data_IF_842768820108
#
_entry.id   IF_842768820108
#
_cell.length_a   1.000
_cell.length_b   1.000
_cell.length_c   1.000
_cell.angle_alpha   90.00
_cell.angle_beta   90.00
_cell.angle_gamma   90.00
#
_symmetry.space_group_name_H-M   'P 1'
#
loop_
_entity.id
_entity.type
_entity.pdbx_description
1 polymer ?
#
# COMPACT_ATOMS: atom_id res chain seq x y z
N UNK A 1 -12.51 8.62 6.22
CA UNK A 1 -12.44 7.95 4.68
C UNK A 1 -11.25 8.53 4.13
N UNK A 2 -10.32 7.77 3.77
CA UNK A 2 -9.35 8.46 3.48
C UNK A 2 -9.43 7.80 1.40
N UNK A 3 -8.77 8.82 0.53
CA UNK A 3 -9.38 8.88 -1.18
C UNK A 3 -7.56 9.01 -1.23
N UNK A 4 -6.81 7.76 -1.80
CA UNK A 4 -5.49 7.99 -1.88
C UNK A 4 -5.04 7.49 -3.49
N UNK A 5 -4.74 8.25 -4.38
CA UNK A 5 -4.59 8.30 -5.82
C UNK A 5 -3.15 7.79 -5.72
N UNK A 6 -2.71 8.42 -4.59
CA UNK A 6 -1.30 8.13 -4.51
C UNK A 6 -0.90 6.54 -3.96
N UNK A 7 -1.53 6.11 -3.26
CA UNK A 7 -1.02 4.29 -3.00
C UNK A 7 -1.61 3.79 -4.03
N UNK A 8 -2.96 4.01 -4.75
CA UNK A 8 -3.53 2.42 -5.33
C UNK A 8 -3.65 2.96 -6.96
N UNK A 9 -2.70 4.34 -7.66
CA UNK A 9 -2.42 4.28 -8.62
C UNK A 9 -3.75 5.17 -9.29
N UNK A 10 -4.89 4.52 -8.71
CA UNK A 10 -6.05 5.19 -9.20
C UNK A 10 -7.34 5.88 -8.07
N UNK A 11 -8.23 6.28 -8.50
CA UNK A 11 -9.10 6.91 -7.26
C UNK A 11 -9.99 5.87 -6.43
N UNK A 12 -8.93 5.01 -5.40
CA UNK A 12 -9.54 4.39 -4.68
C UNK A 12 -9.89 4.84 -3.04
N UNK A 13 -11.72 4.33 -2.93
CA UNK A 13 -12.23 4.80 -1.57
C UNK A 13 -11.45 3.78 -1.25
N UNK A 14 -11.03 3.92 -0.03
CA UNK A 14 -10.70 2.90 1.07
C UNK A 14 -11.68 3.05 2.41
N UNK A 15 -12.41 1.91 2.76
CA UNK A 15 -13.01 1.84 3.96
C UNK A 15 -12.53 0.82 4.81
N UNK A 16 -12.09 1.58 6.31
CA UNK A 16 -11.67 0.92 7.10
C UNK A 16 -13.14 0.87 7.90
N UNK A 17 -13.79 -0.72 8.51
CA UNK A 17 -14.36 -0.70 9.33
C UNK A 17 -14.36 -1.02 10.94
N UNK A 18 -15.31 -1.30 11.32
CA UNK A 18 -14.99 -1.52 13.01
C UNK A 18 -14.56 -2.75 12.48
N UNK A 19 -14.42 -3.81 12.06
CA UNK A 19 -14.12 -5.31 11.92
C UNK A 19 -12.20 -5.19 11.52
N UNK A 20 -11.93 -4.35 10.35
CA UNK A 20 -10.22 -4.09 10.29
C UNK A 20 -9.88 -3.32 11.63
N UNK A 21 -10.67 -2.70 12.29
CA UNK A 21 -9.79 -2.13 14.03
C UNK A 21 -10.26 -3.23 14.86
N UNK A 22 -10.60 -4.37 14.99
CA UNK A 22 -11.22 -5.63 15.58
C UNK A 22 -9.91 -6.34 14.97
N UNK A 23 -9.62 -6.72 13.98
CA UNK A 23 -8.87 -7.93 13.59
C UNK A 23 -7.42 -7.08 14.26
N UNK A 24 -6.86 -5.99 13.63
CA UNK A 24 -6.09 -5.25 13.99
C UNK A 24 -5.48 -5.33 15.28
N UNK A 25 -6.74 -4.94 16.66
CA UNK A 25 -6.57 -5.41 17.70
C UNK A 25 -6.21 -6.35 18.83
N UNK A 26 -6.91 -7.37 17.92
CA UNK A 26 -7.06 -9.17 18.02
C UNK A 26 -5.70 -9.59 17.22
N UNK A 27 -4.62 -9.05 17.23
CA UNK A 27 -4.02 -9.74 16.07
C UNK A 27 -3.93 -10.90 15.20
N UNK A 28 -5.15 -10.45 14.77
CA UNK A 28 -5.75 -11.30 13.57
C UNK A 28 -5.41 -11.32 11.84
N UNK A 29 -6.12 -11.85 11.19
CA UNK A 29 -5.42 -11.21 9.57
C UNK A 29 -6.00 -9.66 9.62
N UNK A 30 -5.09 -9.17 8.79
CA UNK A 30 -5.65 -7.69 8.24
C UNK A 30 -5.47 -7.56 6.81
N UNK A 31 -6.36 -6.52 6.22
CA UNK A 31 -6.28 -6.31 4.53
C UNK A 31 -4.92 -5.64 4.34
N UNK A 32 -4.39 -6.01 3.73
CA UNK A 32 -3.17 -5.64 2.98
C UNK A 32 -3.61 -3.21 2.74
N UNK A 33 -4.75 -3.34 2.00
CA UNK A 33 -4.79 -1.92 1.62
C UNK A 33 -5.31 -0.99 3.12
N UNK A 34 -5.98 -1.59 4.37
CA UNK A 34 -6.20 -0.93 5.53
C UNK A 34 -5.15 -0.46 5.63
N UNK A 35 -3.67 -1.24 6.20
CA UNK A 35 -2.97 -0.61 6.54
C UNK A 35 -1.89 -0.26 5.96
N UNK A 36 -1.65 0.11 4.69
CA UNK A 36 -0.97 1.05 3.60
C UNK A 36 -2.09 2.10 4.18
N UNK A 37 -3.18 2.48 3.50
CA UNK A 37 -4.04 3.66 4.37
C UNK A 37 -3.98 4.30 5.26
N UNK A 38 -3.78 3.51 6.64
CA UNK A 38 -3.29 4.43 7.68
C UNK A 38 -1.88 4.61 7.96
N UNK A 39 -0.69 3.77 7.25
CA UNK A 39 0.63 4.12 7.16
C UNK A 39 0.70 5.61 6.41
N UNK A 40 -0.46 5.65 4.50
CA UNK A 40 0.08 6.92 4.18
C UNK A 40 -0.53 8.24 4.93
N UNK A 41 -1.50 8.05 5.51
CA UNK A 41 -2.40 9.09 6.29
C UNK A 41 -1.16 9.65 7.26
N UNK A 42 -0.82 8.84 8.26
CA UNK A 42 0.39 8.96 9.28
C UNK A 42 1.30 10.24 8.23
N UNK A 43 2.28 9.38 7.06
CA UNK A 43 2.92 9.96 6.55
C UNK A 43 2.92 11.90 6.14
N UNK A 44 1.41 11.55 5.45
CA UNK A 44 0.81 12.66 5.10
C UNK A 44 0.88 14.00 5.93
N UNK A 45 0.68 13.74 7.14
CA UNK A 45 0.35 14.12 8.50
C UNK A 45 1.83 15.06 9.14
N UNK A 46 2.48 14.36 9.01
CA UNK A 46 4.24 14.42 8.90
C UNK A 46 5.15 15.13 7.99
N UNK A 47 4.53 15.48 7.00
CA UNK A 47 5.13 16.22 5.64
C UNK A 47 6.18 15.29 5.15
N UNK A 48 6.12 14.07 5.29
CA UNK A 48 6.83 13.11 4.50
C UNK A 48 7.11 12.21 2.87
N UNK A 49 5.48 12.84 2.51
CA UNK A 49 5.61 12.21 1.05
C UNK A 49 6.59 12.53 0.35
N UNK A 50 7.56 13.69 0.50
CA UNK A 50 9.10 13.93 -0.63
C UNK A 50 9.93 12.47 -0.05
N UNK A 51 10.21 11.25 0.89
CA UNK A 51 10.84 10.98 1.41
C UNK A 51 9.90 9.35 1.39
N UNK A 52 8.54 9.16 1.14
CA UNK A 52 8.10 7.50 1.39
C UNK A 52 7.44 7.50 -0.25
N UNK A 53 7.26 6.60 -1.02
CA UNK A 53 6.65 5.97 -1.66
C UNK A 53 5.60 4.58 -1.32
N UNK A 54 4.86 4.34 -1.97
CA UNK A 54 3.98 3.27 -1.73
C UNK A 54 3.74 2.77 -2.90
N UNK A 55 3.94 1.10 -3.20
CA UNK A 55 3.25 0.40 -4.16
C UNK A 55 2.16 -0.22 -4.29
N UNK A 56 1.59 -0.09 -5.14
CA UNK A 56 -0.11 -0.51 -5.11
C UNK A 56 -0.48 -2.23 -4.31
N UNK A 57 -0.96 -1.59 -3.15
CA UNK A 57 -1.08 -3.40 -2.61
C UNK A 57 -1.62 -4.94 -3.88
N UNK A 58 -2.83 -3.91 -4.58
CA UNK A 58 -3.76 -4.58 -5.94
C UNK A 58 -2.54 -5.44 -6.32
N UNK A 59 -1.86 -3.99 -7.31
CA UNK A 59 -0.75 -4.98 -8.15
C UNK A 59 0.89 -6.22 -6.85
N UNK A 60 0.44 -6.14 -5.84
CA UNK A 60 1.25 -7.28 -5.12
C UNK A 60 0.69 -8.00 -4.52
N UNK A 61 -0.59 -7.73 -4.54
CA UNK A 61 -1.57 -9.41 -4.42
C UNK A 61 -0.86 -10.61 -5.12
N UNK A 62 -0.50 -10.59 -6.38
CA UNK A 62 -0.07 -11.65 -7.42
C UNK A 62 1.16 -11.15 -7.52
N UNK A 63 2.39 -11.14 -6.63
CA UNK A 63 3.64 -10.96 -7.08
C UNK A 63 4.19 -12.12 -8.39
N UNK A 64 3.34 -13.45 -8.54
CA UNK A 64 4.10 -14.23 -9.20
C UNK A 64 3.53 -14.30 -10.55
N UNK A 65 2.70 -13.06 -11.24
CA UNK A 65 1.85 -12.77 -12.43
C UNK A 65 3.43 -12.13 -13.31
N UNK A 66 3.39 -13.17 -14.10
CA UNK A 66 4.51 -12.72 -15.52
C UNK A 66 5.43 -11.28 -15.61
N UNK A 67 4.35 -10.49 -15.83
CA UNK A 67 4.36 -8.80 -15.62
C UNK A 67 4.96 -7.83 -14.97
N UNK A 68 4.49 -8.70 -13.23
CA UNK A 68 4.49 -7.88 -12.26
C UNK A 68 6.48 -7.16 -12.26
N UNK A 69 7.32 -7.79 -12.23
CA UNK A 69 8.82 -7.78 -12.29
C UNK A 69 8.95 -6.20 -13.26
N UNK A 70 8.45 -6.57 -14.09
CA UNK A 70 8.31 -5.11 -15.37
C UNK A 70 7.66 -3.87 -14.60
N UNK A 71 6.41 -4.32 -14.36
CA UNK A 71 5.44 -3.30 -13.79
C UNK A 71 6.26 -2.21 -12.26
N UNK A 72 6.76 -3.52 -11.61
CA UNK A 72 7.66 -2.71 -10.45
C UNK A 72 8.98 -2.18 -11.10
N UNK A 73 9.70 -2.56 -11.57
CA UNK A 73 10.95 -1.76 -12.84
C UNK A 73 10.70 -0.12 -13.14
N UNK A 74 9.20 -0.31 -13.90
CA UNK A 74 8.76 0.66 -14.41
C UNK A 74 8.41 1.64 -13.58
N UNK A 75 7.88 1.34 -12.67
CA UNK A 75 7.32 2.31 -11.56
C UNK A 75 8.20 2.81 -10.31
N UNK A 76 9.46 2.09 -10.09
CA UNK A 76 11.01 2.33 -9.74
C UNK A 76 11.55 3.66 -10.43
N UNK A 77 11.59 3.16 -11.46
CA UNK A 77 11.76 4.49 -12.71
C UNK A 77 11.24 5.86 -12.83
N UNK A 78 10.17 5.60 -12.54
CA UNK A 78 9.21 6.51 -12.61
C UNK A 78 9.32 7.44 -11.44
N UNK A 79 9.88 6.63 -10.08
CA UNK A 79 10.17 7.13 -8.92
C UNK A 79 11.16 7.91 -8.57
N UNK A 80 11.11 8.87 -7.37
CA UNK A 80 12.71 9.46 -7.42
C UNK A 80 13.18 8.65 -6.77
N UNK A 81 15.13 8.07 -6.96
CA UNK A 81 15.57 7.67 -6.31
C UNK A 81 16.08 7.78 -4.58
N UNK A 82 15.83 8.65 -4.43
CA UNK A 82 15.91 8.94 -2.59
C UNK A 82 15.12 8.87 -1.60
N UNK A 83 13.28 8.23 -2.45
CA UNK A 83 12.24 7.90 -1.91
C UNK A 83 12.73 6.31 -1.23
N UNK A 84 12.14 6.05 0.20
CA UNK A 84 12.08 4.72 0.93
C UNK A 84 10.50 4.55 -0.02
N UNK A 85 10.87 3.44 -0.14
CA UNK A 85 9.50 2.16 -0.47
C UNK A 85 9.06 1.46 0.16
N UNK A 86 7.56 1.45 0.24
CA UNK A 86 7.01 0.58 1.05
C UNK A 86 6.57 0.08 0.00
N UNK A 87 6.32 -1.80 0.20
CA UNK A 87 5.84 -2.63 -0.70
C UNK A 87 5.04 -3.91 0.39
N UNK A 88 3.73 -4.02 -0.09
CA UNK A 88 3.15 -4.81 0.98
C UNK A 88 3.30 -6.22 0.27
N UNK A 89 3.86 -6.93 1.34
CA UNK A 89 4.32 -8.59 1.06
C UNK A 89 2.90 -9.33 1.43
N UNK A 90 2.13 -9.88 0.37
CA UNK A 90 1.13 -11.25 0.81
C UNK A 90 1.38 -12.49 0.16
N UNK A 91 2.11 -12.90 1.00
CA UNK A 91 2.45 -14.36 -0.20
C UNK A 91 0.68 -15.25 -0.48
N UNK A 92 -0.43 -15.00 0.22
CA UNK A 92 -1.66 -15.59 0.45
C UNK A 92 -1.44 -16.42 1.59
N UNK A 93 -2.16 -16.22 2.23
CA UNK A 93 -2.78 -17.14 3.56
C UNK A 93 -3.15 -18.06 2.87
N UNK A 94 -3.18 -19.76 3.23
CA UNK A 94 -4.54 -20.43 3.17
C UNK A 94 -5.69 -20.58 3.95
#
# INVERSE_FOLDING_TARGET
MSISKEVFGEPTQLFILSENVINLLEMQWIGQGAYEGYLHELITERDLLDTFAFVDPTATYNCQRPDFVRYLVDWLKEGKSDHIFFMPYNPGGR
#
